data_IF_481973813705
#
_entry.id   IF_481973813705
#
_cell.length_a   1.000
_cell.length_b   1.000
_cell.length_c   1.000
_cell.angle_alpha   90.00
_cell.angle_beta   90.00
_cell.angle_gamma   90.00
#
_symmetry.space_group_name_H-M   'P 1'
#
loop_
_entity.id
_entity.type
_entity.pdbx_description
1 polymer ?
#
# COMPACT_ATOMS: atom_id res chain seq x y z
N UNK A 1 5.60 11.31 46.38
CA UNK A 1 4.34 10.78 45.20
C UNK A 1 4.62 11.17 43.96
N UNK A 2 5.37 9.93 43.09
CA UNK A 2 5.76 9.90 41.67
C UNK A 2 4.37 10.07 40.62
N UNK A 3 4.39 11.06 40.09
CA UNK A 3 3.64 11.79 39.34
C UNK A 3 3.84 10.75 37.86
N UNK A 4 2.89 10.18 37.71
CA UNK A 4 2.68 9.04 36.71
C UNK A 4 2.67 9.83 35.36
N UNK A 5 3.94 10.05 34.52
CA UNK A 5 4.25 10.80 33.39
C UNK A 5 2.88 9.71 32.40
N UNK A 6 1.87 10.14 32.12
CA UNK A 6 1.16 10.08 31.09
C UNK A 6 1.53 9.73 29.48
N UNK A 7 2.12 9.06 28.99
CA UNK A 7 2.73 9.29 27.69
C UNK A 7 2.21 9.71 26.63
N UNK A 8 1.42 10.68 26.20
CA UNK A 8 0.86 10.99 25.14
C UNK A 8 1.46 10.74 24.00
N UNK A 9 1.20 9.23 23.36
CA UNK A 9 1.40 8.67 22.22
C UNK A 9 1.19 9.61 21.01
N UNK A 10 2.12 10.12 20.52
CA UNK A 10 2.06 11.03 19.25
C UNK A 10 1.54 10.29 18.09
N UNK A 11 0.36 10.81 17.90
CA UNK A 11 -0.08 10.51 16.60
C UNK A 11 0.27 10.49 15.35
N UNK A 12 0.71 9.59 15.05
CA UNK A 12 2.03 9.45 13.44
C UNK A 12 0.87 9.80 12.69
N UNK A 13 1.28 10.77 11.35
CA UNK A 13 0.33 11.02 10.33
C UNK A 13 -0.37 9.61 9.54
N UNK A 14 0.44 8.96 9.95
CA UNK A 14 0.22 7.25 8.70
C UNK A 14 -1.21 7.11 10.55
N UNK A 15 -1.30 6.95 11.31
CA UNK A 15 -2.48 6.60 11.84
C UNK A 15 -3.37 8.01 12.22
N UNK A 16 -3.10 9.51 11.30
CA UNK A 16 -4.24 10.05 11.24
C UNK A 16 -4.82 9.74 9.78
N UNK A 17 -4.25 9.38 8.80
CA UNK A 17 -4.70 9.00 7.68
C UNK A 17 -5.61 7.44 7.72
N UNK A 18 -5.24 6.68 8.47
CA UNK A 18 -5.81 5.68 9.15
C UNK A 18 -7.26 5.82 9.46
N UNK A 19 -7.15 6.56 10.57
CA UNK A 19 -8.61 7.16 11.01
C UNK A 19 -9.86 7.58 10.30
N UNK A 20 -9.22 7.99 9.07
CA UNK A 20 -9.83 9.09 8.15
C UNK A 20 -10.49 7.98 7.08
N UNK A 21 -9.23 6.90 6.70
CA UNK A 21 -10.29 6.31 5.83
C UNK A 21 -10.65 5.21 6.07
N UNK A 22 -10.38 4.36 7.34
CA UNK A 22 -10.90 3.02 8.01
C UNK A 22 -12.08 3.16 7.51
N UNK A 23 -13.23 3.43 7.84
CA UNK A 23 -14.73 3.56 7.20
C UNK A 23 -15.02 2.91 5.64
N UNK A 24 -13.86 3.47 5.10
CA UNK A 24 -14.18 2.61 3.75
C UNK A 24 -12.86 1.68 3.82
N UNK A 25 -11.84 1.60 4.44
CA UNK A 25 -11.03 0.12 3.90
C UNK A 25 -10.96 -0.97 5.08
N UNK A 26 -11.56 -0.54 5.96
CA UNK A 26 -12.22 -1.69 6.81
C UNK A 26 -13.33 -2.42 5.95
N UNK A 27 -13.98 -2.07 5.65
CA UNK A 27 -15.64 -3.01 4.71
C UNK A 27 -14.74 -3.93 4.25
N UNK A 28 -13.97 -3.02 2.93
CA UNK A 28 -13.20 -3.35 1.56
C UNK A 28 -12.04 -4.57 1.74
N UNK A 29 -11.61 -4.36 2.85
CA UNK A 29 -10.72 -5.72 3.40
C UNK A 29 -11.55 -6.62 4.17
N UNK A 30 -12.43 -6.40 4.81
CA UNK A 30 -13.18 -7.52 5.37
C UNK A 30 -14.04 -8.41 4.41
N UNK A 31 -14.33 -7.51 3.29
CA UNK A 31 -15.05 -8.67 2.10
C UNK A 31 -13.99 -9.17 1.35
N UNK A 32 -12.69 -8.89 1.21
CA UNK A 32 -11.67 -9.39 0.28
C UNK A 32 -11.43 -10.72 1.41
N UNK A 33 -11.18 -10.46 2.85
CA UNK A 33 -10.57 -11.34 3.43
C UNK A 33 -12.05 -12.35 3.30
N UNK A 34 -12.63 -12.22 3.56
CA UNK A 34 -14.08 -13.21 3.79
C UNK A 34 -14.20 -13.89 2.39
N UNK A 35 -14.31 -13.79 1.11
CA UNK A 35 -13.39 -14.41 0.12
C UNK A 35 -12.32 -15.19 -0.52
N UNK A 36 -11.52 -14.94 0.58
CA UNK A 36 -9.97 -16.11 1.01
C UNK A 36 -9.01 -14.97 0.76
N UNK A 37 -8.98 -13.94 -0.25
CA UNK A 37 -8.17 -13.42 -0.32
C UNK A 37 -6.67 -13.17 0.75
N UNK A 38 -5.55 -13.47 0.22
CA UNK A 38 -4.58 -12.91 1.32
C UNK A 38 -4.06 -11.82 1.23
N UNK A 39 -3.38 -11.22 2.36
CA UNK A 39 -2.60 -9.89 2.04
C UNK A 39 -1.80 -9.75 1.45
N UNK A 40 -0.87 -10.72 1.11
CA UNK A 40 0.37 -10.98 0.08
C UNK A 40 -0.21 -10.32 -1.01
N UNK A 41 -1.51 -10.98 -1.75
CA UNK A 41 -2.03 -10.95 -2.90
C UNK A 41 -2.32 -9.47 -3.29
N UNK A 42 -2.90 -9.00 -2.71
CA UNK A 42 -2.58 -7.14 -3.02
C UNK A 42 -1.33 -6.79 -3.08
N UNK A 43 -0.04 -6.73 -2.12
CA UNK A 43 1.24 -6.41 -2.13
C UNK A 43 1.46 -6.99 -3.76
N UNK A 44 1.17 -8.06 -4.27
CA UNK A 44 1.59 -8.87 -5.73
C UNK A 44 1.10 -7.99 -6.93
N UNK A 45 -0.40 -7.85 -6.28
CA UNK A 45 -1.10 -6.71 -7.47
C UNK A 45 -0.59 -5.51 -7.60
N UNK A 46 -0.63 -5.05 -6.54
CA UNK A 46 0.15 -4.07 -6.33
C UNK A 46 1.41 -3.78 -7.30
N UNK A 47 2.48 -4.41 -7.09
CA UNK A 47 3.63 -4.49 -7.60
C UNK A 47 3.62 -4.31 -9.03
N UNK A 48 2.40 -5.43 -9.65
CA UNK A 48 2.16 -6.28 -11.21
C UNK A 48 1.78 -4.89 -11.66
N UNK A 49 0.85 -4.56 -11.32
CA UNK A 49 0.09 -2.81 -11.48
C UNK A 49 1.45 -1.65 -11.86
N UNK A 50 2.20 -1.63 -10.39
CA UNK A 50 2.51 -0.48 -11.39
C UNK A 50 4.10 -1.16 -12.26
N UNK A 51 4.31 -2.27 -12.48
CA UNK A 51 5.33 -2.86 -13.52
C UNK A 51 4.69 -2.23 -14.77
N UNK A 52 3.00 -3.20 -14.83
CA UNK A 52 2.39 -2.78 -16.36
C UNK A 52 2.35 -1.37 -16.31
N UNK A 53 1.67 -0.50 -15.55
CA UNK A 53 2.17 1.09 -15.51
C UNK A 53 3.27 1.76 -15.97
N UNK A 54 4.37 0.87 -15.50
CA UNK A 54 5.94 2.01 -15.80
C UNK A 54 6.16 1.35 -17.17
N UNK A 55 6.10 0.43 -17.93
CA UNK A 55 5.74 -0.41 -19.12
C UNK A 55 5.13 0.64 -20.20
N UNK A 56 4.08 1.29 -19.80
CA UNK A 56 3.26 1.83 -20.63
C UNK A 56 3.81 2.87 -20.71
N UNK A 57 4.51 3.65 -19.56
CA UNK A 57 5.10 4.98 -19.46
C UNK A 57 6.40 4.70 -20.30
N UNK A 58 7.23 4.01 -20.11
CA UNK A 58 7.97 3.73 -21.10
C UNK A 58 8.06 3.75 -22.79
N UNK A 59 6.54 3.64 -22.77
CA UNK A 59 6.32 3.54 -24.18
C UNK A 59 5.95 5.16 -24.76
N UNK A 60 5.75 5.93 -23.87
CA UNK A 60 5.08 7.33 -24.03
C UNK A 60 3.55 7.27 -23.45
N UNK A 61 3.11 6.20 -22.88
CA UNK A 61 1.75 6.08 -22.92
C UNK A 61 1.40 6.98 -21.74
N UNK A 62 1.63 8.10 -21.31
CA UNK A 62 2.09 8.56 -20.06
C UNK A 62 0.80 8.65 -19.08
N UNK A 63 -0.62 8.76 -19.99
CA UNK A 63 -2.14 9.39 -19.69
C UNK A 63 -2.54 7.74 -18.71
N UNK A 64 -2.40 6.83 -19.55
CA UNK A 64 -2.34 5.62 -19.26
C UNK A 64 -1.73 4.51 -18.37
N UNK A 65 -0.53 4.98 -18.13
CA UNK A 65 0.44 4.49 -17.48
C UNK A 65 0.14 5.27 -15.89
N UNK A 66 -0.07 6.08 -16.00
CA UNK A 66 -0.02 7.16 -14.78
C UNK A 66 -1.79 6.95 -13.95
N UNK A 67 -2.57 6.58 -14.85
CA UNK A 67 -4.04 5.77 -14.39
C UNK A 67 -3.69 4.46 -13.74
N UNK A 68 -3.47 3.85 -14.18
CA UNK A 68 -2.65 2.43 -13.71
C UNK A 68 -2.17 2.35 -12.38
N UNK A 69 -1.13 3.24 -12.58
CA UNK A 69 -0.09 3.47 -10.93
C UNK A 69 -0.82 4.23 -9.95
N UNK A 70 -1.77 5.17 -10.32
CA UNK A 70 -2.70 5.95 -9.22
C UNK A 70 -3.65 5.11 -9.03
N UNK A 71 -4.34 3.55 -9.41
CA UNK A 71 -5.23 3.25 -9.13
C UNK A 71 -4.24 2.06 -8.37
N UNK A 72 -3.15 1.47 -8.59
CA UNK A 72 -2.61 0.85 -7.43
C UNK A 72 -2.05 1.46 -6.29
N UNK A 73 -2.16 2.50 -6.11
CA UNK A 73 -1.60 3.36 -4.84
C UNK A 73 -2.86 3.00 -3.62
N UNK A 74 -3.90 2.89 -3.79
CA UNK A 74 -4.83 2.47 -2.54
C UNK A 74 -5.43 0.87 -2.66
N UNK A 75 -4.80 -0.34 -2.93
CA UNK A 75 -4.13 -1.41 -3.14
C UNK A 75 -3.16 -1.73 -2.20
N UNK A 76 -2.20 -0.96 -2.06
CA UNK A 76 -1.54 -0.97 -1.28
C UNK A 76 -1.92 -1.15 0.58
N UNK A 77 -2.75 -0.14 0.85
CA UNK A 77 -3.40 0.10 1.47
C UNK A 77 -4.54 -0.62 2.44
N UNK A 78 -4.91 -1.28 1.24
CA UNK A 78 -5.67 -2.99 1.55
C UNK A 78 -4.62 -3.83 2.05
N UNK A 79 -3.78 -4.12 1.45
CA UNK A 79 -2.97 -5.54 2.07
C UNK A 79 -2.83 -5.65 3.70
N UNK A 80 -2.32 -4.28 4.28
CA UNK A 80 -2.29 -3.71 5.83
C UNK A 80 -3.57 -3.56 6.43
N UNK A 81 -4.73 -3.41 5.56
CA UNK A 81 -5.79 -3.29 6.75
C UNK A 81 -6.32 -4.53 6.50
N UNK A 82 -5.76 -5.80 5.24
CA UNK A 82 -6.16 -7.26 5.39
C UNK A 82 -5.67 -7.70 6.43
N UNK A 83 -4.80 -7.83 6.53
CA UNK A 83 -3.51 -8.45 7.33
C UNK A 83 -4.37 -7.82 8.78
N UNK A 84 -4.09 -6.71 9.29
CA UNK A 84 -4.55 -6.14 10.58
C UNK A 84 -6.39 -7.06 10.62
N UNK A 85 -6.86 -7.53 9.87
CA UNK A 85 -8.31 -7.71 10.22
C UNK A 85 -8.21 -9.20 10.73
N UNK A 86 -7.34 -10.11 9.94
CA UNK A 86 -6.99 -11.34 10.17
C UNK A 86 -6.13 -11.37 11.71
N UNK A 87 -5.63 -10.27 11.98
CA UNK A 87 -4.48 -10.57 13.16
C UNK A 87 -3.45 -11.42 13.14
N UNK A 88 -3.06 -10.75 11.39
CA UNK A 88 -1.89 -11.67 10.60
C UNK A 88 -0.26 -10.84 10.66
N UNK A 89 -0.94 -9.05 11.01
CA UNK A 89 0.29 -8.06 11.18
C UNK A 89 1.24 -8.51 11.81
N UNK A 90 2.69 -8.73 11.23
CA UNK A 90 3.98 -8.60 12.00
C UNK A 90 4.75 -7.80 11.19
N UNK A 91 6.03 -7.56 12.15
CA UNK A 91 6.96 -6.51 11.79
C UNK A 91 7.71 -6.91 10.53
N UNK A 92 7.55 -8.22 10.20
CA UNK A 92 8.50 -8.69 9.28
C UNK A 92 7.49 -8.20 7.74
N UNK A 93 6.58 -8.83 7.66
CA UNK A 93 5.35 -8.25 6.88
C UNK A 93 5.57 -6.57 6.59
N UNK A 94 5.31 -5.63 7.64
CA UNK A 94 5.66 -4.34 7.22
C UNK A 94 7.05 -4.25 6.77
N UNK A 95 8.00 -4.74 6.59
CA UNK A 95 9.24 -4.63 6.13
C UNK A 95 9.32 -4.87 4.90
N UNK A 96 8.86 -6.23 4.54
CA UNK A 96 8.45 -6.96 3.33
C UNK A 96 7.79 -5.43 2.00
N UNK A 97 6.44 -5.12 2.83
CA UNK A 97 5.77 -4.08 2.53
C UNK A 97 6.51 -3.00 1.83
N UNK A 98 7.59 -2.23 2.82
CA UNK A 98 8.00 -1.05 3.07
C UNK A 98 8.91 -1.76 1.67
N UNK A 99 9.58 -2.81 1.54
CA UNK A 99 11.03 -2.54 0.52
C UNK A 99 10.11 -3.13 -0.87
N UNK A 100 8.96 -3.87 -1.23
CA UNK A 100 8.14 -3.74 -2.08
C UNK A 100 7.53 -2.65 -2.62
N UNK A 101 7.47 -1.68 -2.11
CA UNK A 101 7.29 -0.54 -2.60
C UNK A 101 8.37 0.39 -2.92
N UNK A 102 9.42 0.23 -2.51
CA UNK A 102 11.01 0.71 -3.27
C UNK A 102 10.80 0.43 -4.25
N UNK A 103 10.79 -1.03 -4.53
CA UNK A 103 11.08 -1.51 -5.65
C UNK A 103 9.67 -1.08 -7.11
N UNK A 104 8.51 -0.82 -6.28
CA UNK A 104 7.48 -0.62 -7.25
C UNK A 104 7.92 1.04 -7.72
N UNK A 105 8.38 2.41 -7.06
CA UNK A 105 8.96 3.30 -7.24
C UNK A 105 9.99 3.52 -7.94
N UNK A 106 11.13 2.57 -7.73
CA UNK A 106 12.44 1.77 -8.75
C UNK A 106 11.78 1.47 -10.36
N UNK A 107 10.61 0.74 -10.24
CA UNK A 107 10.06 0.06 -11.48
C UNK A 107 9.29 1.50 -12.47
N UNK A 108 8.78 2.21 -11.56
CA UNK A 108 7.92 3.25 -12.10
C UNK A 108 8.91 4.41 -12.30
N UNK A 109 10.06 4.77 -11.95
CA UNK A 109 11.18 6.02 -12.59
C UNK A 109 11.72 5.21 -13.87
N UNK A 110 12.19 3.92 -13.77
CA UNK A 110 12.89 2.98 -14.87
C UNK A 110 12.14 3.51 -15.78
N UNK A 111 10.79 3.03 -15.98
CA UNK A 111 9.93 3.11 -16.78
C UNK A 111 9.75 4.63 -17.46
N UNK A 112 9.53 5.58 -16.52
CA UNK A 112 10.22 7.19 -17.04
C UNK A 112 11.70 7.80 -17.71
N UNK A 113 12.46 6.99 -17.34
CA UNK A 113 13.96 7.23 -17.68
C UNK A 113 14.33 6.18 -18.66
N UNK A 114 13.46 5.30 -19.20
CA UNK A 114 13.90 4.23 -20.87
C UNK A 114 12.93 5.38 -21.78
N UNK A 115 12.25 6.52 -20.94
CA UNK A 115 11.21 7.54 -22.68
C UNK A 115 11.82 8.66 -22.43
N UNK A 116 12.45 9.15 -21.45
CA UNK A 116 13.26 10.65 -21.24
C UNK A 116 14.53 10.72 -21.54
#
# INVERSE_FOLDING_TARGET
MEQASEDKKQVTFTDQMRLRFRGVLDPIGAFLNRIGLMPNTMTILGLLGNTIGAILLSQGRMTIGGLIILAMGPVDALDGTMARLRGESSEFGAFVDSVTDRYSELVIFGGLLIYY
#
